data_IF_579177734617
#
_entry.id   IF_579177734617
#
_cell.length_a   1.000
_cell.length_b   1.000
_cell.length_c   1.000
_cell.angle_alpha   90.00
_cell.angle_beta   90.00
_cell.angle_gamma   90.00
#
_symmetry.space_group_name_H-M   'P 1'
#
loop_
_entity.id
_entity.type
_entity.pdbx_description
1 polymer ?
#
# COMPACT_ATOMS: atom_id res chain seq x y z
N UNK A 1 2.46 -3.24 14.95
CA UNK A 1 0.91 -3.31 15.05
C UNK A 1 0.93 -4.61 13.90
N UNK A 2 2.15 -4.30 12.64
CA UNK A 2 2.37 -4.66 11.71
C UNK A 2 2.23 -6.59 12.19
N UNK A 3 3.11 -6.94 12.75
CA UNK A 3 3.23 -8.39 13.38
C UNK A 3 2.30 -8.89 13.89
N UNK A 4 1.46 -7.99 14.76
CA UNK A 4 0.18 -8.76 15.18
C UNK A 4 -0.84 -8.94 13.82
N UNK A 5 -0.72 -8.09 13.17
CA UNK A 5 -2.12 -8.07 12.52
C UNK A 5 -2.22 -8.84 11.04
N UNK A 6 -0.70 -8.93 10.85
CA UNK A 6 -0.07 -9.81 9.23
C UNK A 6 -0.64 -10.82 9.54
N UNK A 7 -0.61 -11.91 10.27
CA UNK A 7 -1.16 -12.83 10.35
C UNK A 7 -2.77 -12.99 10.11
N UNK A 8 -3.04 -12.41 10.75
CA UNK A 8 -4.85 -12.14 10.59
C UNK A 8 -5.45 -11.83 9.67
N UNK A 9 -4.60 -10.87 8.72
CA UNK A 9 -4.94 -10.67 7.74
C UNK A 9 -4.50 -11.52 6.45
N UNK A 10 -3.64 -12.09 6.56
CA UNK A 10 -3.75 -13.22 5.93
C UNK A 10 -4.79 -14.11 5.70
N UNK A 11 -5.01 -14.53 7.00
CA UNK A 11 -6.54 -15.32 6.53
C UNK A 11 -7.39 -14.59 6.67
N UNK A 12 -7.67 -13.69 6.74
CA UNK A 12 -8.93 -12.63 6.15
C UNK A 12 -8.91 -12.90 4.54
N UNK A 13 -7.36 -12.59 4.27
CA UNK A 13 -7.58 -12.21 2.81
C UNK A 13 -7.56 -13.83 2.15
N UNK A 14 -7.02 -15.00 2.39
CA UNK A 14 -7.66 -16.22 1.95
C UNK A 14 -9.00 -16.67 2.21
N UNK A 15 -9.69 -16.10 2.63
CA UNK A 15 -11.46 -16.04 2.94
C UNK A 15 -11.94 -14.97 2.20
N UNK A 16 -11.53 -13.38 2.17
CA UNK A 16 -12.58 -12.72 1.10
C UNK A 16 -12.08 -12.54 0.14
N UNK A 17 -10.69 -12.50 -0.30
CA UNK A 17 -10.35 -12.20 -1.49
C UNK A 17 -8.64 -11.49 -1.24
N UNK A 18 -7.17 -11.85 -1.61
CA UNK A 18 -6.38 -11.08 -1.48
C UNK A 18 -6.59 -9.56 -2.04
N UNK A 19 -6.92 -9.44 -3.26
CA UNK A 19 -7.04 -7.82 -3.70
C UNK A 19 -7.55 -7.35 -3.12
N UNK A 20 -9.08 -7.72 -2.31
CA UNK A 20 -10.16 -7.06 -1.63
C UNK A 20 -9.17 -6.21 -0.44
N UNK A 21 -8.34 -7.31 0.24
CA UNK A 21 -7.33 -6.37 1.54
C UNK A 21 -6.75 -5.63 0.90
N UNK A 22 -5.77 -5.70 -0.19
CA UNK A 22 -5.30 -4.83 -0.98
C UNK A 22 -5.36 -3.64 -1.00
N UNK A 23 -6.81 -3.78 -1.57
CA UNK A 23 -7.69 -2.46 -1.74
C UNK A 23 -8.17 -1.85 -0.54
N UNK A 24 -8.72 -2.21 0.46
CA UNK A 24 -9.10 -2.26 1.60
C UNK A 24 -7.47 -1.26 2.49
N UNK A 25 -6.45 -1.82 2.14
CA UNK A 25 -4.90 -1.38 3.05
C UNK A 25 -4.98 0.44 2.31
N UNK A 26 -4.76 -0.06 0.78
CA UNK A 26 -4.91 1.43 0.01
C UNK A 26 -5.85 2.56 0.25
N UNK A 27 -6.68 2.18 0.70
CA UNK A 27 -7.96 3.01 1.23
C UNK A 27 -7.64 3.67 2.40
N UNK A 28 -7.30 2.44 3.13
CA UNK A 28 -6.89 2.96 4.75
C UNK A 28 -5.17 3.71 4.89
N UNK A 29 -4.68 3.84 3.53
CA UNK A 29 -3.53 4.25 3.09
C UNK A 29 -4.02 5.54 2.87
N UNK A 30 -4.81 5.92 2.36
CA UNK A 30 -4.84 7.25 1.58
C UNK A 30 -5.92 8.38 3.01
N UNK A 31 -6.49 7.53 3.52
CA UNK A 31 -7.22 8.03 4.75
C UNK A 31 -6.23 8.76 5.84
N UNK A 32 -5.02 7.74 5.95
CA UNK A 32 -4.34 7.83 7.09
C UNK A 32 -3.44 9.00 6.65
N UNK A 33 -3.20 9.09 5.17
CA UNK A 33 -1.92 10.44 4.51
C UNK A 33 -3.04 11.51 4.44
N UNK A 34 -4.17 11.18 4.82
CA UNK A 34 -4.90 12.62 4.75
C UNK A 34 -5.37 12.86 6.12
N UNK A 35 -5.13 12.25 7.25
CA UNK A 35 -4.97 12.42 8.88
C UNK A 35 -3.48 13.13 8.94
N UNK A 36 -2.52 12.61 8.39
CA UNK A 36 -0.96 12.97 8.41
C UNK A 36 -1.06 14.69 8.10
N UNK A 37 -2.12 15.23 7.09
CA UNK A 37 -1.80 15.72 5.89
C UNK A 37 -2.33 17.30 7.02
N UNK A 38 -2.94 17.02 7.93
CA UNK A 38 -3.78 18.08 9.12
C UNK A 38 -3.96 17.80 10.14
N UNK A 39 -2.90 16.82 11.16
CA UNK A 39 -2.90 16.63 12.20
C UNK A 39 -2.51 17.42 12.81
N UNK A 40 -2.53 18.19 13.72
CA UNK A 40 -1.86 19.31 14.78
C UNK A 40 -1.71 18.60 16.65
N UNK A 41 -1.86 17.23 16.95
CA UNK A 41 -1.31 16.92 17.76
C UNK A 41 -0.68 15.66 18.24
N UNK A 42 0.04 15.22 19.02
CA UNK A 42 1.01 13.80 19.54
C UNK A 42 -0.12 12.90 19.28
N UNK A 43 -0.93 12.63 19.82
CA UNK A 43 -1.99 12.04 20.24
C UNK A 43 -2.61 10.95 18.87
N UNK A 44 -2.78 12.23 17.84
CA UNK A 44 -3.40 11.94 16.79
C UNK A 44 -2.41 11.29 16.20
N UNK A 45 -0.97 11.77 16.08
CA UNK A 45 -0.13 10.97 15.04
C UNK A 45 0.38 9.80 15.98
N UNK A 46 0.05 9.25 16.82
CA UNK A 46 0.02 8.14 17.35
C UNK A 46 -0.58 7.33 16.93
N UNK A 47 -2.20 7.77 16.48
CA UNK A 47 -2.76 6.98 15.81
C UNK A 47 -2.98 6.69 14.76
N UNK A 48 -2.65 7.61 13.78
CA UNK A 48 -1.73 7.57 12.84
C UNK A 48 -0.80 6.76 12.14
N UNK A 49 -0.13 6.28 12.86
CA UNK A 49 1.09 5.29 13.00
C UNK A 49 0.54 3.99 13.01
N UNK A 50 -0.68 4.09 14.04
CA UNK A 50 -0.88 2.45 14.50
C UNK A 50 -1.73 2.33 13.12
N UNK A 51 -2.58 2.81 12.81
CA UNK A 51 -3.28 2.88 11.28
C UNK A 51 -2.14 2.42 10.42
N UNK A 52 -1.02 3.22 10.08
CA UNK A 52 -0.18 3.03 8.92
C UNK A 52 0.11 1.64 9.24
N UNK A 53 0.73 1.22 10.50
CA UNK A 53 1.10 -0.44 10.63
C UNK A 53 -0.05 -1.35 10.51
N UNK A 54 -1.28 -0.98 10.82
CA UNK A 54 -2.36 -2.01 10.04
C UNK A 54 -2.63 -2.10 8.04
N UNK A 55 -1.95 -0.87 7.85
CA UNK A 55 -2.20 -0.59 6.05
C UNK A 55 -0.90 -1.58 5.98
N UNK A 56 0.46 -1.22 6.37
CA UNK A 56 1.01 -2.38 6.07
C UNK A 56 0.43 -4.26 6.25
N UNK A 57 0.34 -4.24 7.59
CA UNK A 57 -0.47 -5.51 7.54
C UNK A 57 -1.31 -5.66 6.28
N UNK A 58 -2.39 -5.34 6.14
CA UNK A 58 -3.07 -5.25 4.95
C UNK A 58 -2.64 -6.19 3.58
N UNK A 59 -1.31 -4.85 3.21
CA UNK A 59 -0.58 -4.73 1.79
C UNK A 59 0.19 -5.98 1.64
N UNK A 60 1.29 -5.76 2.42
CA UNK A 60 2.78 -6.49 1.89
C UNK A 60 2.82 -7.64 1.47
N UNK A 61 2.35 -8.64 2.81
CA UNK A 61 1.79 -10.10 2.24
C UNK A 61 0.55 -10.14 1.66
N UNK A 62 -0.58 -10.05 1.59
CA UNK A 62 -1.33 -9.88 0.32
C UNK A 62 -1.08 -9.56 -1.02
N UNK A 63 -0.46 -8.99 -1.24
CA UNK A 63 0.16 -8.09 -2.68
C UNK A 63 1.07 -9.54 -2.76
N UNK A 64 2.09 -9.93 -2.19
CA UNK A 64 2.95 -10.96 -2.66
C UNK A 64 2.45 -11.94 -2.62
N UNK A 65 1.03 -12.65 -2.11
CA UNK A 65 0.71 -13.26 -2.36
C UNK A 65 -0.30 -13.94 -3.71
N UNK A 66 -1.04 -12.21 -3.81
CA UNK A 66 -1.93 -12.41 -5.06
C UNK A 66 -1.12 -12.57 -6.16
N UNK A 67 0.16 -12.00 -6.40
CA UNK A 67 1.30 -12.27 -7.63
C UNK A 67 1.66 -13.49 -7.92
N UNK A 68 1.84 -13.96 -6.53
CA UNK A 68 2.72 -15.77 -6.74
C UNK A 68 1.08 -16.49 -7.20
N UNK A 69 0.21 -16.60 -6.97
CA UNK A 69 -1.25 -16.98 -7.23
C UNK A 69 -1.24 -17.27 -9.02
N UNK A 70 -1.15 -15.66 -9.07
CA UNK A 70 -1.57 -15.32 -10.65
C UNK A 70 -0.23 -15.64 -11.76
N UNK A 71 0.79 -16.01 -11.10
CA UNK A 71 1.84 -16.68 -11.41
C UNK A 71 2.05 -18.05 -11.69
N UNK A 72 2.57 -18.36 -13.38
CA UNK A 72 2.82 -20.14 -13.34
C UNK A 72 3.80 -20.54 -12.49
N UNK A 73 3.77 -21.62 -12.22
CA UNK A 73 4.31 -22.42 -11.33
C UNK A 73 5.65 -22.44 -11.74
N UNK A 74 6.34 -22.67 -13.01
CA UNK A 74 7.40 -22.63 -13.65
C UNK A 74 8.08 -21.92 -13.91
N UNK A 75 7.80 -20.36 -13.95
CA UNK A 75 8.45 -19.13 -14.06
C UNK A 75 7.94 -18.48 -12.50
N UNK A 76 7.46 -18.77 -11.54
CA UNK A 76 6.88 -18.14 -10.76
C UNK A 76 7.89 -17.38 -10.00
N UNK A 77 9.28 -17.91 -9.58
CA UNK A 77 10.36 -16.75 -9.04
C UNK A 77 10.93 -15.87 -10.13
N UNK A 78 10.63 -15.69 -11.32
CA UNK A 78 10.87 -14.66 -11.96
C UNK A 78 10.01 -13.80 -12.05
N UNK A 79 8.73 -14.42 -11.68
CA UNK A 79 7.49 -13.24 -11.85
C UNK A 79 7.73 -12.17 -10.42
N UNK A 80 7.96 -13.08 -9.19
CA UNK A 80 8.17 -12.61 -8.32
C UNK A 80 9.39 -11.67 -8.24
N UNK A 81 10.67 -11.83 -8.70
CA UNK A 81 11.49 -11.05 -9.00
C UNK A 81 11.31 -9.57 -9.71
N UNK A 82 10.41 -10.05 -11.00
CA UNK A 82 9.99 -8.90 -11.48
C UNK A 82 9.29 -7.46 -11.06
N UNK A 83 8.36 -8.48 -10.22
CA UNK A 83 7.87 -7.94 -9.23
C UNK A 83 8.53 -6.73 -8.02
N UNK A 84 9.17 -7.30 -7.49
CA UNK A 84 9.95 -6.54 -6.67
C UNK A 84 10.85 -5.80 -7.44
N UNK A 85 11.38 -5.85 -8.79
CA UNK A 85 12.29 -5.02 -9.25
C UNK A 85 11.54 -4.08 -9.76
N UNK A 86 10.38 -4.10 -10.17
CA UNK A 86 9.55 -2.83 -10.59
C UNK A 86 9.19 -1.80 -9.54
N UNK A 87 8.62 -2.04 -8.07
CA UNK A 87 8.80 -1.80 -6.68
C UNK A 87 9.78 -1.30 -6.19
N UNK A 88 11.13 -2.03 -6.30
CA UNK A 88 12.17 -1.12 -6.34
C UNK A 88 12.28 -0.12 -7.53
N UNK A 89 12.32 -0.08 -8.54
CA UNK A 89 12.29 1.21 -9.50
C UNK A 89 11.65 2.18 -9.25
N UNK A 90 10.91 1.82 -8.95
CA UNK A 90 9.11 2.98 -8.55
C UNK A 90 9.58 3.60 -6.99
N UNK A 91 10.02 2.86 -6.29
CA UNK A 91 10.52 3.44 -4.88
C UNK A 91 11.67 5.05 -4.88
N UNK A 92 12.46 4.67 -6.54
CA UNK A 92 13.82 5.58 -5.72
C UNK A 92 13.32 6.65 -6.29
N UNK A 93 12.10 7.23 -7.92
CA UNK A 93 12.00 8.34 -7.69
C UNK A 93 10.78 8.84 -7.14
N UNK A 94 9.82 7.62 -6.28
CA UNK A 94 8.95 8.26 -5.46
C UNK A 94 9.46 8.69 -3.88
N UNK A 95 10.82 8.56 -3.57
CA UNK A 95 11.56 8.83 -2.59
C UNK A 95 11.84 10.09 -2.63
N UNK A 96 12.58 10.28 -4.02
CA UNK A 96 13.52 11.71 -4.44
C UNK A 96 11.76 12.70 -4.67
N UNK A 97 11.12 12.78 -4.70
CA UNK A 97 9.63 13.44 -5.02
C UNK A 97 9.27 13.37 -3.83
N UNK A 98 8.71 12.50 -2.76
CA UNK A 98 8.28 12.78 -1.39
C UNK A 98 9.31 13.78 -0.91
N UNK A 99 10.58 13.18 -0.71
CA UNK A 99 11.54 14.63 0.13
C UNK A 99 11.49 15.93 -0.89
N UNK A 100 11.52 15.86 -2.02
CA UNK A 100 11.25 17.45 -2.37
C UNK A 100 10.11 18.21 -2.36
N UNK A 101 8.89 17.49 -2.21
CA UNK A 101 7.69 18.05 -2.44
C UNK A 101 7.41 18.35 -0.41
N UNK A 102 8.57 18.23 0.50
CA UNK A 102 8.51 17.52 2.30
C UNK A 102 9.59 19.45 2.02
N UNK A 103 10.52 19.08 1.71
CA UNK A 103 11.41 20.41 1.52
C UNK A 103 11.06 21.65 1.03
N UNK A 104 10.70 21.43 -0.36
CA UNK A 104 10.44 22.39 -0.69
C UNK A 104 8.84 22.95 -0.83
N UNK A 105 7.57 22.56 -0.88
CA UNK A 105 6.51 22.81 -0.49
C UNK A 105 5.78 22.46 1.22
N UNK A 106 5.65 21.50 1.91
CA UNK A 106 5.29 21.19 2.99
C UNK A 106 5.07 19.54 3.07
N UNK A 107 5.51 19.50 4.26
CA UNK A 107 4.82 18.20 5.10
C UNK A 107 3.47 17.95 4.22
N UNK A 108 2.66 18.85 4.10
CA UNK A 108 1.12 18.47 3.88
C UNK A 108 0.85 18.53 2.42
N UNK A 109 1.88 18.62 1.80
CA UNK A 109 1.68 18.13 0.35
C UNK A 109 2.49 16.70 -0.28
N UNK A 110 3.34 16.69 0.59
CA UNK A 110 3.84 15.06 0.88
C UNK A 110 3.18 14.08 1.08
N UNK A 111 2.24 14.38 2.25
CA UNK A 111 1.05 13.48 2.64
C UNK A 111 -0.57 13.52 1.49
N UNK A 112 -0.63 14.87 0.45
CA UNK A 112 -1.92 14.78 -0.14
C UNK A 112 -1.36 14.04 -1.63
N UNK A 113 -0.20 14.08 -1.81
CA UNK A 113 0.74 13.12 -2.35
C UNK A 113 0.54 11.84 -2.42
N UNK A 114 0.97 11.21 -1.76
CA UNK A 114 0.34 9.90 -0.93
C UNK A 114 -0.57 9.08 -0.82
N UNK A 115 -1.99 10.49 -0.32
CA UNK A 115 -3.01 10.08 -0.31
C UNK A 115 -3.67 9.67 -1.64
N UNK A 116 -3.23 10.73 -2.46
CA UNK A 116 -3.71 10.70 -3.92
C UNK A 116 -3.05 9.40 -5.07
N UNK A 117 -2.13 9.14 -4.92
CA UNK A 117 -1.40 7.53 -5.53
C UNK A 117 -2.37 6.50 -5.10
N UNK A 118 -2.05 6.87 -3.47
CA UNK A 118 -3.31 5.51 -3.02
C UNK A 118 -4.26 5.44 -3.31
N UNK A 119 -5.02 6.24 -3.33
CA UNK A 119 -6.35 6.05 -4.43
C UNK A 119 -6.33 5.76 -5.73
N UNK A 120 -5.40 6.14 -6.47
CA UNK A 120 -5.18 5.73 -7.98
C UNK A 120 -4.87 4.16 -7.94
N UNK A 121 -4.01 3.65 -6.91
CA UNK A 121 -3.41 2.50 -6.94
C UNK A 121 -5.17 1.66 -6.36
N UNK A 122 -5.59 1.88 -5.93
CA UNK A 122 -6.62 1.29 -5.29
C UNK A 122 -7.98 1.32 -6.58
N UNK A 123 -8.45 2.19 -7.07
CA UNK A 123 -8.62 2.31 -8.62
C UNK A 123 -8.41 1.31 -9.76
N UNK A 124 -7.25 1.39 -10.02
CA UNK A 124 -6.53 0.96 -10.59
C UNK A 124 -6.37 -0.85 -10.23
N UNK A 125 -6.27 -1.07 -9.22
CA UNK A 125 -6.21 -2.69 -8.56
C UNK A 125 -7.53 -3.27 -9.24
N UNK A 126 -8.64 -2.07 -8.50
CA UNK A 126 -10.14 -2.82 -9.12
C UNK A 126 -10.36 -3.07 -10.14
N UNK A 127 -9.83 -2.75 -11.23
CA UNK A 127 -10.50 -2.22 -12.67
C UNK A 127 -9.24 -3.13 -13.28
N UNK A 128 -8.25 -3.03 -12.73
CA UNK A 128 -7.90 -4.75 -13.43
C UNK A 128 -8.32 -5.91 -13.00
N UNK A 129 -8.81 -5.91 -11.83
CA UNK A 129 -9.32 -7.27 -11.04
C UNK A 129 -10.78 -7.58 -12.29
N UNK A 130 -11.63 -6.18 -12.88
CA UNK A 130 -12.62 -6.74 -13.90
C UNK A 130 -12.04 -6.94 -15.17
N UNK A 131 -11.28 -6.60 -15.97
CA UNK A 131 -10.71 -6.61 -17.00
C UNK A 131 -10.37 -7.83 -17.31
N UNK A 132 -10.16 -9.30 -16.48
CA UNK A 132 -9.71 -10.04 -16.61
C UNK A 132 -11.00 -10.62 -17.54
N UNK A 133 -10.81 -11.57 -19.04
CA UNK A 133 -11.96 -12.07 -19.51
C UNK A 133 -12.38 -13.39 -18.53
#
# INVERSE_FOLDING_TARGET
VYAVFAFPSGILADKFGRLRMVVMGYLLFAATCLGFAWSGNLPLYILLFVAYGLVYALVEGNVRAYVSELSPLDIKGTVLGAFHTSVGLAALPANILAGTLWQLSSPTTTFLYGAILSALAAILAVKAATSKP
#
